data_IF_771302571341
#
_entry.id   IF_771302571341
#
_cell.length_a   1.000
_cell.length_b   1.000
_cell.length_c   1.000
_cell.angle_alpha   90.00
_cell.angle_beta   90.00
_cell.angle_gamma   90.00
#
_symmetry.space_group_name_H-M   'P 1'
#
loop_
_entity.id
_entity.type
_entity.pdbx_description
1 polymer ?
#
# COMPACT_ATOMS: atom_id res chain seq x y z
N UNK A 1 16.39 10.42 4.97
CA UNK A 1 14.65 10.82 3.98
C UNK A 1 14.27 11.49 4.20
N UNK A 2 14.04 11.86 3.14
CA UNK A 2 12.92 13.25 2.96
C UNK A 2 11.84 12.60 2.50
N UNK A 3 10.42 13.06 3.32
CA UNK A 3 9.51 12.99 2.63
C UNK A 3 8.99 13.94 2.11
N UNK A 4 8.20 13.41 0.98
CA UNK A 4 7.04 14.11 0.24
C UNK A 4 5.57 13.43 0.64
N UNK A 5 4.83 14.59 1.55
CA UNK A 5 3.63 14.02 2.35
C UNK A 5 2.59 14.47 1.02
N UNK A 6 1.48 13.00 0.85
CA UNK A 6 0.28 13.18 0.03
C UNK A 6 -0.70 14.07 0.99
N UNK A 7 -1.50 15.05 -0.08
CA UNK A 7 -2.56 15.97 -0.24
C UNK A 7 -3.65 15.32 0.02
N UNK A 8 -4.12 15.29 1.82
CA UNK A 8 -5.79 14.43 1.38
C UNK A 8 -6.77 15.48 1.33
N UNK A 9 -7.64 15.68 0.53
CA UNK A 9 -8.73 16.09 0.81
C UNK A 9 -9.87 16.59 1.70
N UNK A 10 -9.71 15.95 2.91
CA UNK A 10 -10.57 15.90 4.15
C UNK A 10 -11.49 14.50 4.01
N UNK A 11 -11.34 14.09 2.51
CA UNK A 11 -12.65 13.07 2.40
C UNK A 11 -11.99 11.23 2.28
N UNK A 12 -10.86 11.32 2.79
CA UNK A 12 -9.76 10.11 2.49
C UNK A 12 -9.07 9.88 1.51
N UNK A 13 -8.96 10.93 0.03
CA UNK A 13 -8.90 10.86 -0.48
C UNK A 13 -7.59 11.79 -0.83
N UNK A 14 -6.42 10.70 -1.36
CA UNK A 14 -5.46 11.38 -1.40
C UNK A 14 -4.34 11.79 -2.90
N UNK A 15 -3.90 12.74 -3.23
CA UNK A 15 -3.29 13.37 -4.37
C UNK A 15 -1.64 13.75 -4.06
N UNK A 16 -0.77 13.38 -4.76
CA UNK A 16 0.16 13.74 -4.80
C UNK A 16 0.36 15.34 -4.91
N UNK A 17 1.39 16.01 -3.70
CA UNK A 17 1.76 17.10 -4.00
C UNK A 17 2.89 17.20 -5.03
N UNK A 18 2.63 17.84 -5.99
CA UNK A 18 3.63 17.98 -7.24
C UNK A 18 4.37 19.32 -6.94
N UNK A 19 4.51 20.48 -6.03
CA UNK A 19 4.95 21.61 -6.22
C UNK A 19 5.54 20.73 -5.05
N UNK A 20 5.81 20.49 -4.10
CA UNK A 20 6.55 20.04 -2.45
C UNK A 20 7.42 18.60 -3.38
N UNK A 21 7.18 17.59 -4.44
CA UNK A 21 7.95 16.93 -4.65
C UNK A 21 8.69 17.40 -6.13
N UNK A 22 8.58 18.71 -6.48
CA UNK A 22 9.13 19.31 -7.43
C UNK A 22 10.50 19.80 -6.75
N UNK A 23 9.87 20.60 -5.39
CA UNK A 23 11.13 21.14 -4.34
C UNK A 23 12.16 20.23 -4.08
N UNK A 24 11.76 19.23 -3.49
CA UNK A 24 12.58 18.04 -2.71
C UNK A 24 13.48 17.17 -3.74
N UNK A 25 13.18 17.10 -4.97
CA UNK A 25 14.24 16.36 -5.81
C UNK A 25 15.06 16.92 -6.32
N UNK A 26 15.34 18.28 -6.29
CA UNK A 26 16.14 19.31 -6.61
C UNK A 26 18.17 18.69 -6.40
N UNK A 27 17.70 18.61 -4.38
CA UNK A 27 18.98 17.88 -3.93
C UNK A 27 19.30 16.41 -3.40
N UNK A 28 17.94 15.86 -4.56
CA UNK A 28 17.97 14.09 -4.30
C UNK A 28 18.26 13.23 -5.08
N UNK A 29 18.75 12.41 -5.26
CA UNK A 29 19.14 10.86 -6.29
C UNK A 29 18.42 10.07 -6.40
N UNK A 30 17.52 9.83 -5.22
CA UNK A 30 16.91 8.65 -5.15
C UNK A 30 15.28 9.03 -4.91
N UNK A 31 14.11 8.66 -5.73
CA UNK A 31 12.79 8.57 -5.11
C UNK A 31 12.12 6.77 -4.99
N UNK A 32 11.44 6.78 -3.83
CA UNK A 32 10.65 5.55 -3.34
C UNK A 32 9.20 6.00 -3.90
N UNK A 33 8.95 5.34 -4.65
CA UNK A 33 7.55 5.50 -5.24
C UNK A 33 6.96 4.08 -4.94
N UNK A 34 5.87 4.26 -4.28
CA UNK A 34 4.66 3.24 -4.17
C UNK A 34 3.36 3.46 -5.06
N UNK A 35 3.13 2.40 -5.66
CA UNK A 35 2.08 2.26 -6.87
C UNK A 35 1.61 1.02 -7.03
N UNK A 36 0.39 0.49 -6.80
CA UNK A 36 -0.49 1.18 -5.94
C UNK A 36 0.11 1.69 -4.48
N UNK A 37 -0.55 2.97 -3.79
CA UNK A 37 0.02 3.42 -3.17
C UNK A 37 -0.61 2.67 -1.87
N UNK A 38 0.34 2.16 -0.77
CA UNK A 38 0.44 2.17 0.81
C UNK A 38 0.57 2.93 1.63
N UNK A 39 -0.47 3.28 2.97
CA UNK A 39 -1.56 2.47 2.76
C UNK A 39 -2.67 3.10 2.20
N UNK A 40 -2.53 4.04 1.61
CA UNK A 40 -3.38 4.93 1.18
C UNK A 40 -4.56 4.36 0.40
N UNK A 41 -4.47 3.34 -0.31
CA UNK A 41 -4.86 2.71 -1.86
C UNK A 41 -5.45 3.34 -3.06
N UNK A 42 -4.62 4.35 -3.29
CA UNK A 42 -4.06 5.19 -4.49
C UNK A 42 -3.85 3.99 -5.32
N UNK A 43 -4.52 4.20 -6.51
CA UNK A 43 -4.13 3.69 -8.31
C UNK A 43 -3.46 5.06 -8.85
N UNK A 44 -2.71 5.40 -8.90
CA UNK A 44 -2.31 6.57 -10.21
C UNK A 44 -2.84 6.56 -11.34
N UNK A 45 -3.25 7.77 -11.56
CA UNK A 45 -3.27 7.77 -12.89
C UNK A 45 -2.27 8.22 -13.91
N UNK A 46 -2.79 7.52 -15.39
CA UNK A 46 -1.45 7.84 -16.29
C UNK A 46 -0.99 9.17 -16.26
N UNK A 47 -2.12 10.27 -15.87
CA UNK A 47 -1.70 11.38 -15.89
C UNK A 47 -0.61 11.87 -14.97
N UNK A 48 -0.90 11.79 -13.52
CA UNK A 48 0.19 11.52 -12.61
C UNK A 48 1.23 10.86 -12.40
N UNK A 49 1.42 9.67 -13.13
CA UNK A 49 2.74 9.13 -13.34
C UNK A 49 3.45 9.78 -14.17
N UNK A 50 2.94 10.22 -15.37
CA UNK A 50 3.76 11.00 -16.27
C UNK A 50 4.39 12.38 -16.07
N UNK A 51 3.70 13.64 -15.22
CA UNK A 51 3.79 14.34 -14.70
C UNK A 51 4.79 13.58 -13.59
N UNK A 52 4.87 12.76 -12.86
CA UNK A 52 6.30 12.55 -11.49
C UNK A 52 7.36 12.15 -12.28
N UNK A 53 7.19 11.49 -13.49
CA UNK A 53 7.88 10.53 -14.44
C UNK A 53 9.35 11.87 -14.95
N UNK A 54 8.15 12.96 -15.53
CA UNK A 54 8.91 14.09 -15.80
C UNK A 54 9.58 15.06 -15.08
N UNK A 55 9.36 15.17 -14.03
CA UNK A 55 10.05 16.09 -12.49
C UNK A 55 10.97 15.21 -11.77
N UNK A 56 11.17 14.11 -11.95
CA UNK A 56 12.12 13.62 -11.96
C UNK A 56 13.38 13.11 -12.77
N UNK A 57 12.56 13.23 -14.22
CA UNK A 57 14.00 12.95 -15.14
C UNK A 57 14.48 14.24 -15.40
N UNK A 58 13.75 14.98 -15.70
CA UNK A 58 14.26 16.84 -15.42
C UNK A 58 15.69 17.30 -14.27
N UNK A 59 15.24 16.26 -13.27
CA UNK A 59 16.43 16.81 -11.94
C UNK A 59 16.91 15.45 -11.65
N UNK A 60 17.16 14.42 -13.07
CA UNK A 60 18.28 13.31 -13.06
C UNK A 60 18.01 12.48 -11.64
N UNK A 61 16.71 12.25 -11.14
CA UNK A 61 16.61 11.01 -10.06
C UNK A 61 16.32 9.93 -10.52
N UNK A 62 16.65 8.91 -9.90
CA UNK A 62 16.46 7.57 -10.30
C UNK A 62 15.02 7.09 -9.55
N UNK A 63 14.20 6.41 -9.72
CA UNK A 63 13.00 6.13 -9.09
C UNK A 63 12.91 4.52 -9.01
N UNK A 64 12.80 4.19 -7.62
CA UNK A 64 12.26 2.95 -7.22
C UNK A 64 11.04 2.74 -7.20
N UNK A 65 10.28 2.20 -8.03
CA UNK A 65 8.48 1.84 -7.93
C UNK A 65 8.45 0.75 -7.66
N UNK A 66 8.04 0.59 -6.20
CA UNK A 66 7.14 -0.64 -5.23
C UNK A 66 5.79 -0.83 -5.65
N UNK A 67 5.93 -1.67 -6.78
CA UNK A 67 4.41 -1.85 -7.92
C UNK A 67 4.13 -3.32 -7.19
N UNK A 68 4.11 -3.95 -5.61
CA UNK A 68 4.14 -4.91 -5.13
C UNK A 68 2.67 -5.48 -5.06
N UNK A 69 1.72 -4.51 -5.36
CA UNK A 69 0.29 -4.36 -5.29
C UNK A 69 -0.22 -4.52 -6.76
N UNK A 70 0.39 -4.47 -7.66
CA UNK A 70 -0.02 -4.34 -9.10
C UNK A 70 -0.95 -5.27 -9.20
N UNK A 71 -1.50 -5.99 -9.04
CA UNK A 71 -2.45 -7.45 -9.30
C UNK A 71 -4.15 -7.00 -8.58
N UNK A 72 -3.57 -6.32 -7.65
CA UNK A 72 -4.79 -5.90 -6.65
C UNK A 72 -5.45 -5.15 -6.69
N UNK A 73 -6.41 -4.61 -8.11
CA UNK A 73 -6.68 -3.44 -8.40
C UNK A 73 -8.08 -3.26 -8.73
N UNK A 74 -9.12 -2.30 -8.02
CA UNK A 74 -10.33 -2.72 -8.10
C UNK A 74 -10.99 -2.33 -9.87
N UNK A 75 -12.17 -3.15 -10.26
CA UNK A 75 -12.44 -3.69 -11.43
C UNK A 75 -12.73 -1.99 -12.40
N UNK A 76 -12.99 -1.17 -12.10
CA UNK A 76 -13.17 -0.04 -12.47
C UNK A 76 -11.60 0.94 -12.84
N UNK A 77 -10.33 0.75 -12.21
CA UNK A 77 -9.34 0.79 -12.29
C UNK A 77 -8.34 0.57 -13.09
N UNK A 78 -7.41 1.11 -13.20
CA UNK A 78 -6.27 0.70 -14.32
C UNK A 78 -4.69 0.61 -13.83
N UNK A 79 -4.40 -0.02 -13.38
CA UNK A 79 -2.69 0.00 -13.05
C UNK A 79 -2.25 0.09 -14.04
N UNK A 80 -1.27 1.36 -13.81
CA UNK A 80 0.27 1.54 -15.20
C UNK A 80 1.62 1.02 -14.68
N UNK A 81 1.79 0.20 -15.12
CA UNK A 81 3.56 0.07 -14.74
C UNK A 81 4.45 1.00 -15.32
N UNK A 82 5.24 2.02 -14.43
CA UNK A 82 5.81 3.25 -14.52
C UNK A 82 6.75 2.95 -15.61
N UNK A 83 7.69 2.15 -15.93
CA UNK A 83 8.53 2.36 -16.67
C UNK A 83 8.05 2.12 -18.32
N UNK A 84 6.65 1.38 -18.18
CA UNK A 84 6.15 1.40 -19.50
C UNK A 84 5.74 2.54 -19.70
N UNK A 85 5.38 3.42 -19.53
CA UNK A 85 4.73 4.48 -19.41
C UNK A 85 5.95 5.73 -20.40
N UNK A 86 7.27 5.53 -20.39
CA UNK A 86 8.38 6.19 -20.87
C UNK A 86 9.57 5.26 -21.24
N UNK A 87 9.17 4.15 -22.09
CA UNK A 87 10.98 2.88 -22.53
C UNK A 87 11.68 3.42 -22.47
N UNK A 88 12.19 5.32 -22.78
CA UNK A 88 12.84 5.67 -22.96
C UNK A 88 13.94 6.24 -22.02
N UNK A 89 13.16 6.32 -20.81
CA UNK A 89 13.98 6.46 -19.56
C UNK A 89 13.97 5.46 -18.28
N UNK A 90 13.96 4.24 -19.10
CA UNK A 90 14.20 2.86 -18.39
C UNK A 90 15.31 2.88 -17.67
N UNK A 91 15.79 3.54 -17.86
CA UNK A 91 17.35 3.21 -17.28
C UNK A 91 17.08 4.14 -16.06
N UNK A 92 16.27 5.19 -15.63
CA UNK A 92 16.47 6.08 -14.36
C UNK A 92 15.27 5.07 -13.80
N UNK A 93 14.62 3.93 -13.81
CA UNK A 93 13.63 2.94 -13.36
C UNK A 93 14.11 1.76 -12.97
N UNK A 94 13.90 1.85 -11.51
CA UNK A 94 13.90 0.15 -10.84
C UNK A 94 12.52 -0.61 -10.64
N UNK A 95 11.74 -1.59 -11.37
CA UNK A 95 10.51 -1.75 -10.88
C UNK A 95 10.44 -3.09 -10.16
N UNK A 96 9.93 -2.76 -8.90
CA UNK A 96 9.90 -4.27 -7.95
C UNK A 96 8.70 -4.75 -7.90
N UNK A 97 8.52 -6.06 -8.08
CA UNK A 97 7.40 -6.54 -8.22
C UNK A 97 7.49 -7.64 -7.32
N UNK A 98 6.32 -8.58 -6.78
CA UNK A 98 6.45 -9.75 -6.40
C UNK A 98 4.68 -10.65 -6.42
N UNK A 99 4.89 -11.64 -6.62
CA UNK A 99 3.39 -12.67 -6.56
C UNK A 99 3.10 -12.88 -4.79
N UNK A 100 3.72 -12.32 -4.55
CA UNK A 100 3.30 -12.31 -2.49
C UNK A 100 2.58 -12.16 -2.03
N UNK A 101 2.53 -10.58 -2.20
CA UNK A 101 1.03 -10.21 -2.10
C UNK A 101 -0.20 -10.70 -2.97
N UNK A 102 -0.46 -10.74 -4.33
CA UNK A 102 -0.95 -11.10 -5.46
C UNK A 102 -2.02 -12.37 -4.69
N UNK A 103 -0.98 -13.65 -4.14
CA UNK A 103 -1.39 -15.24 -4.23
C UNK A 103 -1.03 -15.19 -2.82
N UNK A 104 -0.64 -14.21 -1.95
CA UNK A 104 -1.03 -15.00 -0.62
C UNK A 104 0.76 -15.67 0.20
N UNK A 105 1.85 -15.54 -0.56
CA UNK A 105 2.78 -16.17 -0.86
C UNK A 105 3.96 -15.27 0.06
N UNK A 106 3.90 -14.30 0.69
CA UNK A 106 4.74 -13.77 1.46
C UNK A 106 5.79 -14.47 2.58
N UNK A 107 5.51 -15.62 3.14
CA UNK A 107 6.34 -16.86 3.72
C UNK A 107 7.16 -17.26 3.05
N UNK A 108 7.23 -17.19 1.20
CA UNK A 108 8.38 -17.65 0.70
C UNK A 108 9.43 -16.83 0.44
N UNK A 109 9.47 -15.64 0.45
CA UNK A 109 10.25 -14.34 0.56
C UNK A 109 10.46 -14.05 -0.93
N UNK A 110 9.65 -14.19 -2.25
CA UNK A 110 10.25 -14.19 -3.34
C UNK A 110 9.79 -12.60 -4.33
N UNK A 111 10.70 -11.92 -4.42
CA UNK A 111 10.41 -10.58 -5.93
C UNK A 111 11.36 -10.90 -6.48
N UNK A 112 10.78 -9.97 -7.46
CA UNK A 112 11.47 -9.48 -9.47
C UNK A 112 11.62 -8.31 -8.82
N UNK A 113 13.32 -7.87 -9.30
CA UNK A 113 13.58 -6.58 -9.35
C UNK A 113 13.96 -6.27 -10.90
N UNK A 114 13.56 -5.60 -11.39
CA UNK A 114 13.66 -5.11 -13.08
C UNK A 114 14.62 -4.26 -13.21
N UNK A 115 15.82 -4.10 -13.52
CA UNK A 115 16.90 -2.75 -13.72
C UNK A 115 17.29 -3.56 -15.24
N UNK A 116 17.19 -1.98 -15.93
CA UNK A 116 17.68 -1.88 -16.97
C UNK A 116 18.77 -1.46 -17.34
N UNK A 117 19.25 -0.41 -16.70
CA UNK A 117 20.51 -0.06 -16.54
C UNK A 117 21.58 -1.10 -15.83
N UNK A 118 22.79 -1.34 -17.10
CA UNK A 118 23.27 -2.13 -16.79
C UNK A 118 24.61 -1.96 -15.57
N UNK A 119 24.96 -0.64 -15.23
CA UNK A 119 25.72 -0.43 -14.06
C UNK A 119 25.11 -0.57 -12.91
N UNK A 120 23.85 -0.04 -12.52
CA UNK A 120 23.28 -0.05 -11.36
C UNK A 120 22.91 -2.39 -11.25
N UNK A 121 22.65 -2.30 -12.29
CA UNK A 121 22.29 -3.90 -12.37
C UNK A 121 23.36 -5.10 -11.44
N UNK A 122 24.83 -4.58 -11.88
CA UNK A 122 25.47 -4.52 -11.65
C UNK A 122 26.14 -5.01 -10.34
N UNK A 123 25.59 -3.42 -9.65
CA UNK A 123 25.93 -3.02 -8.42
C UNK A 123 25.13 -3.93 -7.50
N UNK A 124 23.74 -3.57 -8.00
CA UNK A 124 22.96 -4.87 -6.95
C UNK A 124 23.27 -6.00 -6.96
N UNK A 125 23.64 -6.82 -8.21
CA UNK A 125 24.10 -8.16 -7.95
C UNK A 125 25.19 -8.37 -7.49
N UNK A 126 26.43 -7.51 -7.42
CA UNK A 126 27.63 -7.55 -6.51
C UNK A 126 26.96 -7.36 -4.99
N UNK A 127 26.43 -6.58 -4.45
CA UNK A 127 25.86 -6.00 -3.13
C UNK A 127 25.15 -7.16 -2.67
N UNK A 128 23.74 -7.54 -3.42
CA UNK A 128 23.06 -9.04 -3.04
C UNK A 128 23.82 -10.20 -3.23
N UNK A 129 24.64 -10.49 -4.15
CA UNK A 129 24.60 -12.19 -4.42
C UNK A 129 26.40 -12.15 -3.29
N UNK A 130 27.14 -11.26 -3.84
CA UNK A 130 28.42 -11.31 -3.40
C UNK A 130 28.80 -10.91 -2.10
N UNK A 131 28.48 -9.79 -1.39
CA UNK A 131 28.08 -9.18 -0.12
C UNK A 131 27.20 -9.68 1.38
N UNK A 132 26.02 -10.13 0.47
CA UNK A 132 24.92 -10.46 1.31
C UNK A 132 24.60 -12.01 1.43
N UNK A 133 25.37 -12.74 0.52
CA UNK A 133 25.16 -14.06 0.65
C UNK A 133 23.51 -14.50 -0.13
N UNK A 134 22.79 -13.43 -0.78
CA UNK A 134 21.56 -13.94 -1.30
C UNK A 134 21.61 -14.06 -2.57
N UNK A 135 22.24 -15.20 -3.08
CA UNK A 135 22.74 -15.46 -4.76
C UNK A 135 21.12 -16.34 -5.19
N UNK A 136 20.10 -16.91 -4.64
CA UNK A 136 18.81 -17.74 -5.24
C UNK A 136 17.93 -18.01 -4.26
N UNK A 137 16.79 -17.77 -5.21
CA UNK A 137 15.52 -17.88 -4.13
C UNK A 137 15.35 -19.35 -3.97
N UNK A 138 14.59 -19.49 -2.93
CA UNK A 138 14.24 -20.83 -2.57
C UNK A 138 13.95 -21.56 -3.70
N UNK A 139 14.34 -23.24 -3.99
CA UNK A 139 13.32 -24.05 -4.71
C UNK A 139 11.82 -24.13 -5.02
N UNK A 140 11.55 -23.63 -3.64
CA UNK A 140 10.12 -23.69 -3.17
C UNK A 140 9.27 -22.81 -3.86
N UNK A 141 10.53 -21.55 -3.32
CA UNK A 141 9.72 -20.39 -4.23
C UNK A 141 9.11 -20.12 -5.51
N UNK A 142 10.49 -20.90 -6.40
CA UNK A 142 9.86 -20.74 -7.97
C UNK A 142 9.23 -21.54 -8.22
N UNK A 143 8.88 -22.92 -7.80
CA UNK A 143 7.66 -23.71 -8.17
C UNK A 143 6.46 -23.53 -7.85
N UNK A 144 6.62 -22.11 -6.67
CA UNK A 144 5.12 -22.07 -6.04
C UNK A 144 4.88 -20.71 -6.82
N UNK A 145 5.70 -20.09 -7.48
CA UNK A 145 5.30 -18.65 -7.97
C UNK A 145 5.52 -18.92 -9.40
N UNK A 146 6.17 -20.01 -9.97
CA UNK A 146 5.58 -20.19 -11.44
C UNK A 146 4.14 -20.79 -11.40
N UNK A 147 3.82 -22.02 -10.59
CA UNK A 147 2.40 -22.96 -10.67
C UNK A 147 1.63 -21.40 -10.28
N UNK A 148 1.49 -20.30 -9.61
CA UNK A 148 0.98 -19.25 -8.96
C UNK A 148 0.45 -18.04 -10.47
N UNK A 149 1.49 -17.71 -11.43
CA UNK A 149 1.34 -17.36 -12.32
C UNK A 149 0.64 -17.90 -13.44
N UNK A 150 0.60 -19.51 -13.49
CA UNK A 150 0.72 -20.11 -14.60
C UNK A 150 -1.23 -20.58 -14.48
N UNK A 151 -1.69 -20.78 -13.23
CA UNK A 151 -2.91 -21.63 -12.80
C UNK A 151 -3.78 -20.44 -11.89
N UNK A 152 -2.85 -19.41 -11.49
CA UNK A 152 -4.01 -18.58 -10.43
C UNK A 152 -4.51 -17.67 -11.28
N UNK A 153 -5.14 -17.51 -12.41
CA UNK A 153 -5.22 -16.63 -12.80
C UNK A 153 -7.00 -16.35 -12.26
N UNK A 154 -7.54 -17.30 -11.92
CA UNK A 154 -9.08 -17.38 -12.12
C UNK A 154 -9.20 -17.63 -10.11
N UNK A 155 -8.51 -17.87 -9.67
CA UNK A 155 -8.16 -17.62 -8.11
C UNK A 155 -8.24 -16.00 -7.72
N UNK A 156 -7.24 -15.40 -8.86
CA UNK A 156 -7.18 -13.96 -8.30
C UNK A 156 -8.35 -13.42 -8.81
N UNK A 157 -8.96 -13.10 -9.69
CA UNK A 157 -10.37 -12.87 -10.02
C UNK A 157 -11.37 -12.90 -9.19
N UNK A 158 -11.64 -14.27 -8.51
CA UNK A 158 -12.86 -14.27 -7.02
C UNK A 158 -12.21 -13.48 -6.36
N UNK A 159 -10.98 -13.53 -5.87
CA UNK A 159 -10.03 -12.68 -4.67
C UNK A 159 -10.58 -11.27 -4.92
N UNK A 160 -10.37 -10.75 -6.33
CA UNK A 160 -10.43 -9.54 -6.40
C UNK A 160 -12.12 -9.09 -6.10
N UNK A 161 -13.06 -10.05 -6.65
CA UNK A 161 -14.26 -9.65 -6.19
C UNK A 161 -14.76 -9.47 -4.66
N UNK A 162 -14.26 -10.39 -4.03
CA UNK A 162 -14.50 -10.76 -3.06
C UNK A 162 -13.77 -9.70 -2.07
N UNK A 163 -12.91 -9.14 -2.30
CA UNK A 163 -11.85 -7.99 -1.72
C UNK A 163 -12.75 -6.71 -1.68
N UNK A 164 -13.53 -7.04 -2.92
CA UNK A 164 -14.19 -5.63 -3.45
C UNK A 164 -15.53 -5.56 -2.74
N UNK A 165 -16.01 -6.71 -2.20
CA UNK A 165 -17.59 -6.91 -1.31
C UNK A 165 -16.73 -6.50 0.25
N UNK A 166 -15.81 -7.38 0.43
CA UNK A 166 -15.30 -6.27 2.22
C UNK A 166 -15.09 -4.73 2.09
N UNK A 167 -14.50 -4.54 1.11
CA UNK A 167 -14.53 -3.15 0.88
C UNK A 167 -15.65 -2.45 0.92
N UNK A 168 -16.66 -2.61 0.67
CA UNK A 168 -17.87 -2.58 0.63
C UNK A 168 -18.41 -2.60 1.87
N UNK A 169 -18.51 -3.57 2.48
CA UNK A 169 -18.76 -3.80 3.79
C UNK A 169 -18.48 -2.74 5.15
N UNK A 170 -16.72 -2.61 4.95
CA UNK A 170 -16.13 -1.58 5.61
C UNK A 170 -16.78 -0.16 5.78
N UNK A 171 -17.31 0.15 4.21
CA UNK A 171 -17.81 1.61 3.85
C UNK A 171 -19.46 1.63 4.66
N UNK A 172 -20.42 0.57 4.62
CA UNK A 172 -21.19 0.70 4.62
C UNK A 172 -21.42 0.55 6.44
N UNK A 173 -20.63 -0.36 7.07
CA UNK A 173 -20.34 -0.40 8.83
C UNK A 173 -20.15 1.00 9.29
N UNK A 174 -19.01 1.35 8.41
CA UNK A 174 -18.65 2.66 9.03
C UNK A 174 -19.21 4.11 8.85
N UNK A 175 -19.92 4.09 8.33
CA UNK A 175 -21.30 5.19 7.39
C UNK A 175 -22.65 4.95 8.71
N UNK A 176 -23.13 3.57 8.89
CA UNK A 176 -23.94 3.26 9.91
C UNK A 176 -23.34 3.25 11.48
N UNK A 177 -22.50 2.96 11.52
CA UNK A 177 -22.11 2.93 13.35
C UNK A 177 -21.07 3.34 13.78
N UNK A 178 -20.84 4.05 12.90
CA UNK A 178 -19.39 4.95 13.47
C UNK A 178 -19.08 6.38 12.18
N UNK A 179 -20.01 6.99 12.44
CA UNK A 179 -20.09 7.62 11.07
C UNK A 179 -19.49 9.11 11.51
N UNK A 180 -18.16 9.22 12.28
CA UNK A 180 -17.53 10.28 12.35
C UNK A 180 -16.01 9.57 11.90
N UNK A 181 -16.14 8.24 11.52
CA UNK A 181 -14.72 8.19 10.83
C UNK A 181 -14.59 8.59 9.28
N UNK A 182 -13.51 8.48 9.11
CA UNK A 182 -12.98 9.09 6.92
C UNK A 182 -12.61 7.83 6.85
N UNK A 183 -13.25 7.54 5.71
CA UNK A 183 -12.88 6.62 4.90
C UNK A 183 -13.13 6.29 3.17
N UNK A 184 -12.10 6.62 2.36
CA UNK A 184 -12.14 6.21 1.02
C UNK A 184 -12.30 5.01 0.97
N UNK A 185 -12.97 4.38 0.08
CA UNK A 185 -12.41 2.70 -0.56
C UNK A 185 -11.44 3.15 -1.35
N UNK A 186 -10.41 2.14 -1.16
CA UNK A 186 -9.10 1.87 -1.55
C UNK A 186 -9.20 1.85 -3.13
N UNK A 187 -8.87 2.24 -4.53
CA UNK A 187 -8.84 2.04 -5.62
C UNK A 187 -8.09 0.71 -6.07
N UNK A 188 -7.06 0.27 -5.20
CA UNK A 188 -6.06 -1.01 -5.06
C UNK A 188 -5.57 -1.58 -3.62
N UNK A 189 -4.89 -2.57 -3.53
CA UNK A 189 -4.39 -3.17 -2.49
C UNK A 189 -5.70 -3.77 -1.91
N UNK A 190 -5.57 -4.97 -0.34
CA UNK A 190 -6.10 -5.24 0.33
C UNK A 190 -6.32 -4.59 1.88
N UNK A 191 -6.14 -3.41 1.96
CA UNK A 191 -5.46 -2.75 2.73
C UNK A 191 -6.59 -1.29 3.27
N UNK A 192 -7.20 -1.53 4.44
CA UNK A 192 -8.11 -0.48 4.69
C UNK A 192 -7.49 0.98 5.40
N UNK A 193 -7.75 1.90 5.08
CA UNK A 193 -6.90 2.86 5.28
C UNK A 193 -8.01 3.73 6.02
N UNK A 194 -8.58 3.99 7.75
CA UNK A 194 -9.34 4.23 8.35
C UNK A 194 -9.14 5.73 9.11
N UNK A 195 -9.58 7.15 9.15
CA UNK A 195 -9.21 7.95 9.92
C UNK A 195 -10.34 7.52 11.15
N UNK A 196 -10.63 7.94 12.43
CA UNK A 196 -10.82 7.54 13.34
C UNK A 196 -10.93 9.11 14.54
N UNK A 197 -10.13 9.77 14.19
CA UNK A 197 -9.22 10.88 14.74
C UNK A 197 -10.84 11.99 15.19
N UNK A 198 -11.75 11.98 15.07
CA UNK A 198 -12.91 12.63 15.31
C UNK A 198 -13.84 12.06 16.67
N UNK A 199 -13.39 10.66 16.92
CA UNK A 199 -13.25 9.87 18.25
C UNK A 199 -12.29 10.27 19.16
N UNK A 200 -12.95 10.25 20.75
CA UNK A 200 -12.22 11.20 22.19
C UNK A 200 -11.85 9.60 22.25
N UNK A 201 -10.19 9.37 22.44
CA UNK A 201 -10.00 8.17 22.84
C UNK A 201 -8.56 8.78 23.93
N UNK A 202 -9.42 9.44 25.01
CA UNK A 202 -8.01 9.88 25.94
C UNK A 202 -6.87 9.33 26.53
N UNK A 203 -6.86 8.27 25.52
CA UNK A 203 -5.19 7.02 25.84
C UNK A 203 -5.11 6.86 24.43
N UNK A 204 -4.03 5.97 24.41
CA UNK A 204 -3.53 5.39 23.46
C UNK A 204 -4.36 4.46 22.33
N UNK A 205 -5.13 4.79 21.35
CA UNK A 205 -6.33 4.35 20.64
C UNK A 205 -6.06 3.02 19.89
N UNK A 206 -4.73 2.87 19.94
CA UNK A 206 -4.14 1.61 19.47
C UNK A 206 -4.14 0.55 20.48
N UNK A 207 -3.37 0.86 21.91
CA UNK A 207 -3.63 0.13 22.66
C UNK A 207 -4.80 -0.23 23.24
N UNK A 208 -5.66 0.72 23.39
CA UNK A 208 -7.62 0.12 23.56
C UNK A 208 -7.95 -1.25 22.84
N UNK A 209 -7.72 -0.46 20.94
CA UNK A 209 -8.08 -1.72 20.49
C UNK A 209 -6.89 -3.27 20.84
N UNK A 210 -6.10 -3.10 21.14
CA UNK A 210 -5.16 -4.69 21.83
C UNK A 210 -6.24 -4.98 22.77
N UNK A 211 -5.67 -4.08 23.93
CA UNK A 211 -6.35 -4.62 25.47
C UNK A 211 -7.29 -5.02 25.82
N UNK A 212 -8.71 -4.09 25.23
CA UNK A 212 -10.12 -3.93 25.64
C UNK A 212 -10.36 -4.87 24.02
N UNK A 213 -10.46 -4.44 22.98
CA UNK A 213 -10.74 -4.73 21.82
C UNK A 213 -10.03 -6.39 21.35
N UNK A 214 -9.02 -6.59 21.84
CA UNK A 214 -8.48 -7.55 21.51
C UNK A 214 -8.38 -7.93 20.03
N UNK A 215 -7.99 -7.35 19.46
CA UNK A 215 -7.88 -7.17 17.98
C UNK A 215 -6.52 -6.53 17.41
N UNK A 216 -5.68 -6.98 16.59
CA UNK A 216 -4.56 -6.24 15.84
C UNK A 216 -4.65 -5.85 15.17
N UNK A 217 -4.93 -4.39 15.04
CA UNK A 217 -4.74 -3.68 13.30
C UNK A 217 -3.68 -2.93 13.69
N UNK A 218 -3.35 -2.21 12.76
CA UNK A 218 -1.66 -1.79 12.56
C UNK A 218 -2.23 0.02 12.79
N UNK A 219 -1.30 0.19 13.40
CA UNK A 219 -0.94 1.69 13.77
C UNK A 219 -0.79 2.50 13.01
N UNK A 220 -1.66 3.71 12.35
CA UNK A 220 -0.92 4.63 11.59
C UNK A 220 -0.37 5.56 11.73
N UNK A 221 0.50 5.58 12.76
CA UNK A 221 1.57 6.78 13.06
C UNK A 221 3.18 6.02 12.25
N UNK A 222 2.98 4.62 12.27
CA UNK A 222 3.95 4.06 11.32
C UNK A 222 4.92 4.52 10.02
N UNK A 223 2.95 4.95 9.47
CA UNK A 223 3.52 5.55 8.38
C UNK A 223 3.29 7.05 8.46
N UNK A 224 3.96 7.49 9.43
CA UNK A 224 4.58 8.80 9.75
C UNK A 224 3.58 9.56 10.57
N UNK A 225 3.94 11.14 11.09
CA UNK A 225 3.15 11.64 11.54
C UNK A 225 1.65 11.92 11.46
N UNK A 226 1.45 12.30 10.29
CA UNK A 226 0.17 12.57 9.58
C UNK A 226 -0.87 11.07 9.63
N UNK A 227 -0.45 9.89 10.22
CA UNK A 227 -1.00 8.42 10.15
C UNK A 227 -1.52 8.51 11.69
N UNK A 228 -1.50 9.20 12.55
CA UNK A 228 -1.43 9.25 14.14
C UNK A 228 -2.92 9.04 14.01
N UNK A 229 -4.04 9.45 13.35
CA UNK A 229 -5.70 9.22 13.95
C UNK A 229 -6.04 8.42 12.85
N UNK A 230 -5.20 7.51 12.10
CA UNK A 230 -5.71 6.53 11.78
C UNK A 230 -4.92 5.03 11.87
N UNK A 231 -5.91 4.12 11.44
CA UNK A 231 -5.52 2.85 11.67
C UNK A 231 -5.17 1.70 10.14
N UNK A 232 -4.54 1.02 9.91
CA UNK A 232 -4.65 -0.26 8.66
C UNK A 232 -5.22 -1.05 9.24
N UNK A 233 -6.05 -1.55 8.30
CA UNK A 233 -6.99 -2.86 8.50
C UNK A 233 -6.68 -3.93 7.24
N UNK A 234 -5.91 -5.22 7.39
CA UNK A 234 -6.48 -6.02 6.43
C UNK A 234 -7.26 -6.78 6.18
N UNK A 235 -7.94 -6.62 5.19
CA UNK A 235 -9.29 -6.86 4.50
C UNK A 235 -9.33 -7.81 3.74
N UNK A 236 -8.14 -8.93 3.77
CA UNK A 236 -8.35 -10.00 2.72
C UNK A 236 -7.86 -11.22 3.97
N UNK A 237 -10.06 -11.74 5.08
CA UNK A 237 -9.58 -12.43 5.65
C UNK A 237 -11.14 -12.62 5.43
N UNK A 238 -11.81 -13.33 5.69
CA UNK A 238 -13.06 -14.06 6.08
C UNK A 238 -14.21 -13.05 6.55
N UNK A 239 -15.04 -12.56 5.76
CA UNK A 239 -16.38 -12.14 6.38
C UNK A 239 -16.81 -11.70 7.72
N UNK A 240 -16.74 -13.24 8.29
CA UNK A 240 -16.93 -13.33 9.76
C UNK A 240 -16.25 -12.94 10.43
N UNK A 241 -14.69 -13.09 10.00
CA UNK A 241 -13.40 -12.46 11.21
C UNK A 241 -13.37 -10.46 10.82
N UNK A 242 -13.93 -10.44 9.37
CA UNK A 242 -13.74 -8.92 9.68
C UNK A 242 -15.08 -8.03 10.19
N UNK A 243 -16.00 -8.92 10.22
CA UNK A 243 -17.18 -8.19 10.93
C UNK A 243 -17.46 -8.26 12.61
N UNK A 244 -16.67 -9.38 13.06
CA UNK A 244 -16.14 -9.71 14.69
C UNK A 244 -15.11 -8.64 14.54
N UNK A 245 -14.31 -8.28 13.83
CA UNK A 245 -13.01 -7.08 13.65
C UNK A 245 -14.06 -5.96 14.83
N UNK A 246 -14.67 -5.16 13.44
CA UNK A 246 -15.49 -4.18 13.57
C UNK A 246 -16.62 -4.30 14.31
N UNK A 247 -17.30 -4.91 14.90
CA UNK A 247 -17.83 -5.10 16.25
C UNK A 247 -16.87 -4.61 17.79
N UNK A 248 -15.68 -5.41 17.64
CA UNK A 248 -15.16 -4.86 18.71
C UNK A 248 -14.35 -3.56 18.43
N UNK A 249 -13.95 -3.05 17.31
CA UNK A 249 -13.81 -1.54 17.53
C UNK A 249 -14.90 -0.83 17.71
N UNK A 250 -15.84 -0.80 17.38
CA UNK A 250 -17.33 -0.38 17.72
C UNK A 250 -17.59 -0.41 19.17
N UNK A 251 -17.63 -1.08 19.85
CA UNK A 251 -17.63 -1.45 21.59
C UNK A 251 -16.07 -0.55 21.87
N UNK A 252 -15.14 -0.93 21.54
CA UNK A 252 -13.81 0.32 22.20
C UNK A 252 -14.50 1.60 22.05
N UNK A 253 -14.27 2.27 20.99
CA UNK A 253 -15.20 3.65 20.56
C UNK A 253 -15.98 4.21 21.51
N UNK A 254 -17.19 3.20 21.51
CA UNK A 254 -18.50 3.80 22.17
C UNK A 254 -17.43 4.30 23.90
N UNK A 255 -17.04 3.22 24.39
CA UNK A 255 -16.98 3.10 25.88
C UNK A 255 -16.33 4.34 26.05
N UNK A 256 -14.87 4.67 24.85
CA UNK A 256 -13.98 5.45 25.34
C UNK A 256 -14.59 6.82 25.26
N UNK A 257 -15.68 6.72 24.29
CA UNK A 257 -16.45 8.07 23.72
C UNK A 257 -17.67 8.13 25.11
N UNK A 258 -18.17 7.15 26.08
CA UNK A 258 -19.28 7.53 26.84
C UNK A 258 -18.79 7.60 28.24
N UNK A 259 -17.43 7.72 28.25
CA UNK A 259 -16.67 7.57 29.45
C UNK A 259 -16.56 9.22 29.98
N UNK A 260 -17.62 10.10 29.25
CA UNK A 260 -17.68 11.33 29.86
C UNK A 260 -18.96 12.02 29.87
N UNK A 261 -20.06 10.84 30.24
CA UNK A 261 -21.27 11.45 30.21
C UNK A 261 -20.94 10.52 32.43
#
# INVERSE_FOLDING_TARGET
VINSSLINDGNGYYVIDFDDLEKKVVDNKLLLFCSPHNPVGRVWTEMELRRLLDICIRHNVTIISDEIHNDIIRRNKKHFILETLAPQYKDYILTCVAPTKTFNLAGLQYSNIIIHNPEIRRAWHHHVSEICGISRPNVLSIAAVQAAYEYGEEWLEQLIDYLDGNMQFINQFLKERLPKSIYYIPEGTYLAWINLGAYDFNEDMYGLFITEGKILIENGFVFGDEGRDFVRINAACPRSILTECFLRMERVIKKANNTHL
#
